data_IF_256580603128
#
_entry.id   IF_256580603128
#
_cell.length_a   1.000
_cell.length_b   1.000
_cell.length_c   1.000
_cell.angle_alpha   90.00
_cell.angle_beta   90.00
_cell.angle_gamma   90.00
#
_symmetry.space_group_name_H-M   'P 1'
#
loop_
_entity.id
_entity.type
_entity.pdbx_description
1 polymer ?
#
# COMPACT_ATOMS: atom_id res chain seq x y z
N UNK A 1 10.23 -42.68 -29.77
CA UNK A 1 11.24 -41.62 -29.01
C UNK A 1 10.82 -40.25 -29.88
N UNK A 2 10.68 -40.50 -31.37
CA UNK A 2 10.70 -39.46 -32.23
C UNK A 2 9.71 -38.43 -32.01
N UNK A 3 8.29 -39.61 -32.29
CA UNK A 3 6.69 -38.45 -31.96
C UNK A 3 6.26 -38.04 -30.60
N UNK A 4 7.56 -38.76 -29.16
CA UNK A 4 7.16 -37.89 -28.00
C UNK A 4 8.20 -36.64 -28.10
N UNK A 5 9.05 -36.50 -28.64
CA UNK A 5 10.23 -35.49 -28.97
C UNK A 5 9.17 -34.17 -29.55
N UNK A 6 8.02 -34.83 -30.50
CA UNK A 6 7.56 -33.40 -31.78
C UNK A 6 6.49 -33.42 -30.64
N UNK A 7 6.02 -33.84 -29.95
CA UNK A 7 4.52 -33.36 -29.15
C UNK A 7 5.21 -32.59 -28.30
N UNK A 8 6.33 -33.29 -27.71
CA UNK A 8 6.61 -32.06 -26.23
C UNK A 8 7.30 -30.37 -27.02
N UNK A 9 7.73 -30.26 -27.96
CA UNK A 9 7.93 -29.02 -28.78
C UNK A 9 6.94 -28.71 -29.25
N UNK A 10 6.14 -29.22 -29.60
CA UNK A 10 4.76 -28.32 -30.52
C UNK A 10 3.93 -27.91 -28.67
N UNK A 11 3.98 -28.31 -27.84
CA UNK A 11 3.52 -27.79 -26.41
C UNK A 11 4.18 -26.72 -26.34
N UNK A 12 5.43 -26.70 -25.91
CA UNK A 12 7.11 -25.90 -25.81
C UNK A 12 6.10 -24.46 -26.60
N UNK A 13 6.18 -24.73 -27.49
CA UNK A 13 6.04 -23.36 -28.82
C UNK A 13 4.63 -23.37 -28.49
N UNK A 14 3.72 -23.89 -28.23
CA UNK A 14 2.31 -23.12 -27.60
C UNK A 14 2.32 -22.45 -26.78
N UNK A 15 2.72 -22.98 -25.75
CA UNK A 15 3.19 -22.23 -23.99
C UNK A 15 3.96 -20.93 -24.86
N UNK A 16 5.08 -21.28 -25.16
CA UNK A 16 5.44 -19.63 -25.24
C UNK A 16 4.62 -18.58 -26.08
N UNK A 17 3.86 -19.11 -27.52
CA UNK A 17 3.21 -18.47 -28.56
C UNK A 17 2.00 -18.13 -27.59
N UNK A 18 1.10 -18.65 -26.48
CA UNK A 18 0.41 -18.21 -25.20
C UNK A 18 0.78 -17.24 -24.98
N UNK A 19 2.14 -17.24 -24.16
CA UNK A 19 2.81 -15.94 -22.90
C UNK A 19 2.97 -14.90 -23.92
N UNK A 20 3.71 -15.18 -25.08
CA UNK A 20 3.49 -14.01 -26.03
C UNK A 20 2.75 -13.30 -25.84
N UNK A 21 1.49 -13.97 -26.65
CA UNK A 21 -0.28 -13.36 -26.77
C UNK A 21 -0.63 -12.33 -25.68
N UNK A 22 -0.36 -13.19 -24.76
CA UNK A 22 -1.30 -12.71 -22.99
C UNK A 22 -0.16 -11.38 -22.93
N UNK A 23 1.19 -11.68 -22.83
CA UNK A 23 1.93 -10.10 -22.38
C UNK A 23 1.83 -8.72 -23.71
N UNK A 24 1.44 -9.23 -24.70
CA UNK A 24 0.99 -8.27 -25.71
C UNK A 24 -0.73 -7.80 -26.10
N UNK A 25 -1.44 -8.45 -25.53
CA UNK A 25 -2.65 -8.05 -25.12
C UNK A 25 -3.12 -6.84 -24.63
N UNK A 26 -4.20 -6.25 -25.37
CA UNK A 26 -4.23 -5.01 -25.10
C UNK A 26 -3.05 -3.69 -25.11
N UNK A 27 -2.16 -3.97 -25.85
CA UNK A 27 -1.08 -2.81 -26.06
C UNK A 27 -1.19 -2.65 -27.49
N UNK A 28 -2.29 -1.79 -27.95
CA UNK A 28 -1.75 -0.64 -29.20
C UNK A 28 -0.53 -0.12 -29.88
N UNK A 29 -0.60 0.41 -30.99
CA UNK A 29 0.39 1.37 -31.41
C UNK A 29 0.88 2.44 -30.64
N UNK A 30 1.67 3.12 -30.47
CA UNK A 30 2.38 3.99 -29.48
C UNK A 30 2.91 5.23 -30.35
N UNK A 31 2.22 6.60 -29.85
CA UNK A 31 2.56 7.49 -30.85
C UNK A 31 3.79 8.06 -29.75
N UNK A 32 4.68 7.59 -30.96
CA UNK A 32 6.49 8.11 -30.44
C UNK A 32 6.66 9.69 -30.40
N UNK A 33 5.85 10.18 -31.11
CA UNK A 33 6.44 11.62 -31.49
C UNK A 33 6.32 12.33 -30.20
N UNK A 34 7.37 13.22 -30.17
CA UNK A 34 8.06 14.44 -29.18
C UNK A 34 6.76 14.95 -29.07
N UNK A 35 6.26 15.69 -28.34
CA UNK A 35 5.31 16.86 -28.00
C UNK A 35 6.29 18.35 -27.87
N UNK A 36 6.21 18.57 -28.74
CA UNK A 36 6.71 20.04 -29.38
C UNK A 36 6.36 20.83 -28.76
N UNK A 37 5.02 21.34 -27.95
CA UNK A 37 4.11 22.19 -27.43
C UNK A 37 4.26 22.30 -25.74
N UNK A 38 4.84 23.12 -25.17
CA UNK A 38 4.77 23.45 -23.78
C UNK A 38 3.32 22.75 -22.76
N UNK A 39 3.52 22.26 -22.20
CA UNK A 39 2.02 21.36 -21.43
C UNK A 39 1.50 22.95 -21.08
N UNK A 40 -0.04 22.65 -21.75
CA UNK A 40 -0.87 23.77 -20.94
C UNK A 40 -1.25 23.91 -19.65
N UNK A 41 -0.88 25.16 -18.81
CA UNK A 41 -1.65 25.24 -17.45
C UNK A 41 -2.40 24.24 -16.77
N UNK A 42 -3.44 24.59 -17.23
CA UNK A 42 -4.42 23.30 -16.79
C UNK A 42 -4.30 21.91 -16.27
N UNK A 43 -3.21 21.46 -18.01
CA UNK A 43 -2.83 19.73 -17.85
C UNK A 43 -2.05 20.01 -16.54
N UNK A 44 -1.46 20.68 -16.21
CA UNK A 44 0.10 20.68 -15.10
C UNK A 44 -0.45 20.45 -14.39
N UNK A 45 -1.47 21.89 -13.90
CA UNK A 45 -2.38 21.17 -12.54
C UNK A 45 -3.13 20.12 -11.90
N UNK A 46 -3.71 20.17 -13.40
CA UNK A 46 -4.54 18.37 -12.76
C UNK A 46 -3.56 17.19 -12.55
N UNK A 47 -2.40 17.03 -13.53
CA UNK A 47 -1.21 16.48 -13.39
C UNK A 47 -0.63 16.26 -11.99
N UNK A 48 -0.10 17.48 -11.58
CA UNK A 48 -0.05 17.95 -10.31
C UNK A 48 -0.43 16.47 -9.12
N UNK A 49 -2.40 16.92 -9.20
CA UNK A 49 -3.15 16.86 -8.72
C UNK A 49 -3.36 15.46 -8.73
N UNK A 50 -3.07 14.87 -10.02
CA UNK A 50 -3.07 13.40 -9.90
C UNK A 50 -2.05 12.76 -9.53
N UNK A 51 -0.97 13.36 -9.66
CA UNK A 51 0.63 12.59 -9.60
C UNK A 51 1.00 12.43 -7.80
N UNK A 52 0.11 13.38 -7.33
CA UNK A 52 0.18 13.44 -5.62
C UNK A 52 -0.96 12.28 -5.26
N UNK A 53 -2.37 12.73 -5.57
CA UNK A 53 -3.21 11.42 -5.25
C UNK A 53 -1.93 9.74 -5.87
N UNK A 54 -1.76 9.77 -6.26
CA UNK A 54 -1.01 8.40 -6.82
C UNK A 54 -0.06 7.83 -6.25
N UNK A 55 0.48 9.21 -5.23
CA UNK A 55 1.42 8.88 -4.25
C UNK A 55 3.08 8.83 -4.83
N UNK A 56 3.02 8.94 -5.95
CA UNK A 56 4.02 9.11 -6.86
C UNK A 56 5.88 9.64 -5.92
N UNK A 57 5.91 10.30 -5.69
CA UNK A 57 6.82 11.06 -4.81
C UNK A 57 7.04 9.96 -4.04
N UNK A 58 6.62 9.65 -3.08
CA UNK A 58 6.60 8.75 -2.03
C UNK A 58 8.04 7.52 -2.64
N UNK A 59 7.79 7.07 -3.74
CA UNK A 59 8.50 5.86 -4.36
C UNK A 59 9.74 6.52 -5.09
N UNK A 60 9.16 7.87 -6.12
CA UNK A 60 10.46 8.19 -6.89
C UNK A 60 11.08 9.48 -6.12
N UNK A 61 11.53 9.27 -4.89
CA UNK A 61 12.31 10.06 -3.94
C UNK A 61 13.00 9.47 -3.36
N UNK A 62 14.07 9.62 -3.38
CA UNK A 62 15.73 8.99 -1.91
C UNK A 62 15.42 10.12 -1.08
N UNK A 63 15.43 9.41 0.22
CA UNK A 63 15.33 10.37 1.59
C UNK A 63 16.68 11.51 1.71
N UNK A 64 16.37 12.96 1.71
CA UNK A 64 17.54 13.69 1.48
C UNK A 64 17.58 13.80 0.08
N UNK A 65 16.79 13.55 -1.30
CA UNK A 65 17.34 13.42 -2.89
C UNK A 65 16.20 14.37 -3.28
N UNK A 66 16.63 14.99 -4.30
CA UNK A 66 15.69 15.74 -5.19
C UNK A 66 13.99 14.76 -5.24
N UNK A 67 13.31 16.20 -5.31
CA UNK A 67 11.88 15.25 -5.49
C UNK A 67 11.93 15.26 -7.30
N UNK A 68 11.44 13.70 -6.96
CA UNK A 68 10.92 12.43 -8.27
C UNK A 68 12.24 11.96 -9.00
N UNK A 69 13.60 12.52 -8.59
CA UNK A 69 14.55 11.72 -8.77
C UNK A 69 14.56 10.44 -8.47
N UNK A 70 14.18 9.99 -8.48
CA UNK A 70 13.72 8.22 -8.32
C UNK A 70 14.93 7.92 -7.22
N UNK A 71 15.41 6.77 -6.99
CA UNK A 71 16.36 5.91 -6.25
C UNK A 71 16.22 5.05 -4.73
N UNK A 72 15.18 5.85 -4.49
CA UNK A 72 14.49 5.05 -3.40
C UNK A 72 14.62 3.16 -4.19
N UNK A 73 14.75 2.56 -2.61
CA UNK A 73 14.91 0.96 -2.52
C UNK A 73 13.73 0.39 -2.21
N UNK A 74 13.11 -0.51 -2.78
CA UNK A 74 12.12 -0.75 -2.40
C UNK A 74 11.86 -2.89 -2.27
N UNK A 75 12.47 -2.83 -1.41
CA UNK A 75 12.82 -4.39 -0.87
C UNK A 75 11.39 -5.05 -0.86
N UNK A 76 11.84 -6.66 -1.54
CA UNK A 76 10.62 -7.08 -1.88
C UNK A 76 11.12 -8.55 -1.32
N UNK A 77 10.22 -9.58 -1.30
CA UNK A 77 10.27 -11.06 -1.06
C UNK A 77 11.52 -11.61 -2.14
N UNK A 78 11.89 -10.96 -3.50
CA UNK A 78 12.61 -11.27 -4.36
C UNK A 78 13.78 -10.60 -4.86
N UNK A 79 14.18 -9.57 -3.57
CA UNK A 79 15.20 -8.64 -3.79
C UNK A 79 15.03 -7.22 -4.16
N UNK A 80 16.03 -6.47 -4.34
CA UNK A 80 15.42 -5.01 -4.24
C UNK A 80 15.29 -4.49 -5.25
N UNK A 81 13.63 -3.92 -5.67
CA UNK A 81 13.58 -2.71 -6.70
C UNK A 81 14.27 -1.54 -6.26
N UNK A 82 14.19 -0.63 -7.54
CA UNK A 82 14.84 1.04 -7.07
C UNK A 82 14.21 1.75 -8.08
N UNK A 83 13.41 2.38 -7.48
CA UNK A 83 12.35 3.45 -8.32
C UNK A 83 13.62 4.31 -9.13
N UNK A 84 12.71 4.19 -10.71
CA UNK A 84 13.23 5.62 -11.54
C UNK A 84 13.43 7.07 -11.27
N UNK A 85 13.82 7.86 -12.17
CA UNK A 85 13.93 9.13 -11.88
C UNK A 85 12.82 9.53 -13.25
N UNK A 86 11.84 10.63 -12.43
CA UNK A 86 10.62 10.95 -12.89
C UNK A 86 11.06 11.98 -13.57
N UNK A 87 11.75 13.14 -13.38
CA UNK A 87 12.40 14.20 -14.04
C UNK A 87 12.31 14.11 -15.65
N UNK A 88 12.03 15.54 -16.18
CA UNK A 88 12.11 15.95 -17.60
C UNK A 88 14.08 15.80 -18.05
N UNK A 89 14.41 14.98 -17.17
CA UNK A 89 16.27 14.70 -17.73
C UNK A 89 16.22 13.50 -18.35
N UNK A 90 17.05 13.13 -19.59
CA UNK A 90 17.27 12.04 -20.14
C UNK A 90 17.91 10.84 -19.37
N UNK A 91 18.21 10.93 -18.15
CA UNK A 91 17.98 9.49 -17.64
C UNK A 91 16.87 9.66 -16.68
N UNK A 92 15.47 9.77 -16.82
CA UNK A 92 14.61 9.99 -16.44
C UNK A 92 13.12 9.77 -17.53
N UNK A 93 12.44 11.34 -17.80
CA UNK A 93 11.10 11.19 -18.89
C UNK A 93 11.57 11.73 -19.63
N UNK A 94 12.75 12.39 -20.34
CA UNK A 94 13.49 13.55 -21.03
C UNK A 94 12.80 13.19 -22.65
N UNK A 95 13.13 11.69 -22.72
CA UNK A 95 12.77 11.09 -23.92
C UNK A 95 11.81 10.38 -24.32
N UNK A 96 11.22 10.26 -23.72
CA UNK A 96 9.37 9.66 -23.57
C UNK A 96 8.98 10.65 -24.31
N UNK A 97 7.13 9.48 -24.99
CA UNK A 97 5.87 10.38 -25.48
C UNK A 97 4.91 9.92 -24.34
N UNK A 98 4.02 10.85 -24.43
CA UNK A 98 2.84 10.62 -23.92
C UNK A 98 2.64 8.81 -23.79
N UNK A 99 2.75 8.35 -25.46
CA UNK A 99 2.71 7.43 -25.51
C UNK A 99 2.82 5.98 -24.74
N UNK A 100 3.94 6.36 -24.29
CA UNK A 100 5.08 5.71 -23.66
C UNK A 100 4.68 5.92 -22.16
N UNK A 101 4.35 7.00 -21.90
CA UNK A 101 4.41 7.26 -20.09
C UNK A 101 3.01 5.80 -19.91
N UNK A 102 1.79 6.47 -21.23
CA UNK A 102 0.67 5.74 -20.91
C UNK A 102 0.70 4.61 -21.11
N UNK A 103 1.71 3.81 -21.53
CA UNK A 103 1.92 2.42 -22.02
C UNK A 103 2.49 1.80 -20.57
N UNK A 104 3.51 2.30 -19.83
CA UNK A 104 4.07 2.20 -18.65
C UNK A 104 3.01 1.74 -17.67
N UNK A 105 2.15 3.19 -17.15
CA UNK A 105 0.60 2.89 -16.27
C UNK A 105 -0.20 1.66 -16.70
N UNK A 106 -0.24 1.88 -18.06
CA UNK A 106 -0.98 0.58 -18.59
C UNK A 106 -1.12 -0.83 -18.82
N UNK A 107 0.22 -0.90 -19.25
CA UNK A 107 0.57 -2.48 -19.85
C UNK A 107 1.97 -2.80 -18.69
N UNK A 108 2.42 -2.18 -18.19
CA UNK A 108 3.70 -1.91 -17.18
C UNK A 108 4.91 -2.47 -17.79
N UNK A 109 4.69 -1.41 -19.14
CA UNK A 109 5.60 -1.53 -20.04
C UNK A 109 6.76 -0.42 -20.39
N UNK A 110 7.93 -0.47 -20.15
CA UNK A 110 8.93 0.55 -20.11
C UNK A 110 8.72 1.07 -21.91
N UNK A 111 10.07 2.36 -21.84
CA UNK A 111 9.88 3.22 -23.09
C UNK A 111 10.70 1.98 -24.12
N UNK A 112 11.80 1.79 -23.52
CA UNK A 112 12.45 -0.13 -24.31
C UNK A 112 11.60 -0.90 -24.66
N UNK A 113 10.43 -1.35 -24.17
CA UNK A 113 9.99 -2.30 -24.53
C UNK A 113 9.96 -3.29 -23.66
N UNK A 114 10.97 -2.83 -22.45
CA UNK A 114 11.17 -3.96 -21.25
C UNK A 114 9.79 -3.86 -20.62
N UNK A 115 9.07 -5.17 -19.64
CA UNK A 115 8.56 -5.27 -18.67
C UNK A 115 9.33 -4.86 -17.60
N UNK A 116 7.99 -3.80 -16.75
CA UNK A 116 8.25 -2.98 -15.46
C UNK A 116 7.85 -4.35 -14.18
N UNK A 117 8.34 -4.08 -13.43
CA UNK A 117 8.10 -5.12 -12.25
C UNK A 117 6.96 -4.42 -11.44
N UNK A 118 5.90 -5.32 -10.86
CA UNK A 118 4.74 -5.08 -10.31
C UNK A 118 4.59 -4.26 -9.52
N UNK A 119 5.81 -4.16 -8.32
CA UNK A 119 6.11 -3.16 -7.58
C UNK A 119 5.97 -1.53 -8.15
N UNK A 120 5.99 -0.86 -9.43
CA UNK A 120 5.38 -0.42 -10.02
C UNK A 120 3.75 -0.81 -10.37
N UNK A 121 3.15 0.08 -9.71
CA UNK A 121 1.63 -0.82 -9.10
C UNK A 121 0.71 -0.52 -10.50
N UNK A 122 1.50 -0.58 -11.43
CA UNK A 122 0.58 -0.73 -13.47
C UNK A 122 -0.63 -1.86 -13.15
N UNK A 123 -0.71 -3.00 -11.99
CA UNK A 123 -2.08 -3.46 -12.56
C UNK A 123 -2.82 -2.73 -12.17
N UNK A 124 -2.71 -1.85 -10.84
CA UNK A 124 -3.86 -0.73 -10.56
C UNK A 124 -3.76 0.73 -11.49
N UNK A 125 -2.80 1.52 -11.85
CA UNK A 125 -2.81 2.25 -12.64
C UNK A 125 -3.47 1.77 -14.44
N UNK A 126 -3.41 0.74 -14.20
CA UNK A 126 -4.48 0.23 -15.71
C UNK A 126 -5.68 1.08 -15.73
N UNK A 127 -6.47 1.53 -14.60
CA UNK A 127 -7.38 2.44 -14.79
C UNK A 127 -7.57 3.43 -15.06
N UNK A 128 -6.04 4.10 -14.93
CA UNK A 128 -6.01 5.53 -15.04
C UNK A 128 -6.56 5.89 -16.35
N UNK A 129 -7.47 6.91 -16.60
CA UNK A 129 -7.88 7.51 -18.18
C UNK A 129 -6.76 8.21 -18.93
N UNK A 130 -6.72 8.42 -20.13
CA UNK A 130 -5.82 8.43 -21.08
C UNK A 130 -5.68 10.39 -20.90
N UNK A 131 -6.45 10.79 -20.50
CA UNK A 131 -6.80 12.17 -20.57
C UNK A 131 -5.75 12.68 -18.87
N UNK A 132 -5.86 11.76 -17.89
CA UNK A 132 -5.49 11.81 -16.46
C UNK A 132 -3.94 11.69 -16.82
N UNK A 133 -3.54 10.24 -17.30
CA UNK A 133 -2.43 10.03 -18.28
C UNK A 133 -1.10 11.33 -18.67
N UNK A 134 -1.68 11.59 -19.61
CA UNK A 134 -1.27 12.69 -20.26
C UNK A 134 -0.85 13.76 -19.27
N UNK A 135 -1.89 14.07 -18.75
CA UNK A 135 -2.22 15.49 -17.62
C UNK A 135 -0.81 15.11 -16.48
N UNK A 136 -0.93 13.78 -15.71
CA UNK A 136 0.29 13.40 -15.23
C UNK A 136 1.54 13.48 -15.84
N UNK A 137 1.59 13.40 -17.63
CA UNK A 137 3.06 13.71 -17.54
C UNK A 137 3.99 14.85 -17.95
N UNK A 138 2.44 15.71 -18.64
CA UNK A 138 2.67 17.19 -18.93
C UNK A 138 3.02 17.73 -17.40
N UNK A 139 2.76 17.43 -16.25
CA UNK A 139 2.92 18.27 -15.08
C UNK A 139 4.44 17.49 -14.74
N UNK A 140 4.86 16.13 -14.71
CA UNK A 140 6.12 15.33 -14.43
C UNK A 140 7.31 16.52 -15.68
N UNK A 141 6.74 16.51 -16.93
CA UNK A 141 7.79 16.77 -17.98
C UNK A 141 8.07 18.43 -17.47
N UNK A 142 6.98 19.33 -16.67
CA UNK A 142 6.90 20.87 -16.41
C UNK A 142 8.40 20.90 -14.96
N UNK A 143 8.84 20.10 -14.49
CA UNK A 143 9.59 19.57 -13.13
C UNK A 143 11.34 20.03 -13.45
N UNK A 144 11.88 20.46 -12.66
CA UNK A 144 13.32 20.63 -13.04
C UNK A 144 13.94 19.60 -13.46
N UNK A 145 14.63 19.59 -14.03
CA UNK A 145 15.46 18.25 -15.08
C UNK A 145 16.19 17.94 -13.60
N UNK A 146 16.78 16.67 -13.42
CA UNK A 146 17.87 16.16 -11.87
C UNK A 146 18.57 15.36 -12.86
N UNK A 147 19.90 15.45 -13.18
CA UNK A 147 20.62 14.62 -13.85
C UNK A 147 20.84 13.54 -12.51
N UNK A 148 20.39 12.23 -12.71
CA UNK A 148 20.76 11.41 -11.71
C UNK A 148 20.59 9.91 -12.76
N UNK A 149 21.35 9.08 -13.05
CA UNK A 149 21.42 7.41 -13.59
C UNK A 149 20.45 6.50 -12.58
N UNK A 150 19.74 6.37 -13.28
CA UNK A 150 18.82 4.99 -12.85
C UNK A 150 19.86 3.88 -11.72
N UNK A 151 19.65 3.33 -10.81
CA UNK A 151 20.08 2.32 -9.79
C UNK A 151 19.52 0.84 -10.86
N UNK A 152 20.18 0.12 -11.11
CA UNK A 152 19.46 -1.16 -11.43
C UNK A 152 18.54 -1.95 -10.18
N UNK A 153 17.87 -3.02 -10.84
CA UNK A 153 17.10 -3.80 -9.59
C UNK A 153 18.18 -5.04 -9.48
N UNK A 154 17.80 -5.16 -7.85
CA UNK A 154 19.12 -6.30 -7.43
C UNK A 154 18.08 -7.60 -7.17
N UNK A 155 17.39 -7.83 -8.26
CA UNK A 155 16.43 -9.23 -7.67
C UNK A 155 17.01 -10.63 -8.18
N UNK A 156 16.67 -11.65 -7.52
CA UNK A 156 17.56 -12.56 -7.43
C UNK A 156 17.21 -13.53 -8.38
N UNK A 157 17.83 -14.42 -8.96
CA UNK A 157 17.49 -15.49 -10.51
C UNK A 157 16.42 -16.26 -9.76
N UNK A 158 15.36 -16.25 -10.44
CA UNK A 158 15.31 -16.37 -11.44
C UNK A 158 14.14 -14.72 -11.96
N UNK A 159 14.25 -13.99 -10.68
CA UNK A 159 13.26 -13.05 -11.24
C UNK A 159 13.86 -12.34 -11.59
N UNK A 160 14.93 -12.05 -11.93
CA UNK A 160 15.79 -10.60 -12.45
C UNK A 160 15.50 -11.05 -13.93
N UNK A 161 15.02 -12.03 -14.56
CA UNK A 161 14.83 -12.51 -16.01
C UNK A 161 13.69 -11.08 -16.65
N UNK A 162 13.27 -11.67 -17.81
CA UNK A 162 12.59 -10.72 -18.18
C UNK A 162 11.46 -11.92 -19.07
N UNK A 163 11.59 -13.34 -19.20
CA UNK A 163 11.04 -14.49 -19.70
C UNK A 163 10.10 -14.93 -17.91
N UNK A 164 11.11 -14.73 -16.68
CA UNK A 164 10.30 -14.85 -15.95
C UNK A 164 9.06 -13.87 -15.32
N UNK A 165 9.31 -12.47 -15.72
CA UNK A 165 8.32 -11.81 -15.69
C UNK A 165 6.93 -11.46 -16.32
N UNK A 166 7.36 -12.25 -17.91
CA UNK A 166 6.28 -12.79 -19.03
C UNK A 166 5.87 -13.49 -18.33
N UNK A 167 5.90 -14.52 -17.66
CA UNK A 167 5.40 -15.71 -17.46
C UNK A 167 4.05 -14.90 -16.46
N UNK A 168 4.90 -14.64 -15.44
CA UNK A 168 4.05 -14.39 -14.40
C UNK A 168 2.87 -13.19 -14.58
N UNK A 169 3.57 -11.85 -15.62
CA UNK A 169 2.45 -10.68 -16.29
C UNK A 169 1.32 -11.68 -16.56
N UNK A 170 1.51 -13.03 -17.45
CA UNK A 170 0.53 -13.45 -18.48
C UNK A 170 -0.50 -14.34 -17.22
N UNK A 171 0.26 -14.71 -16.36
CA UNK A 171 -0.78 -15.35 -15.10
C UNK A 171 -1.69 -14.47 -14.39
N UNK A 172 -1.33 -12.87 -14.17
CA UNK A 172 -1.34 -12.30 -13.28
C UNK A 172 -1.88 -10.74 -13.32
N UNK A 173 -1.77 -10.55 -14.48
CA UNK A 173 -2.26 -8.99 -15.00
C UNK A 173 -2.63 -9.10 -16.54
N UNK A 174 -3.91 -8.68 -16.47
CA UNK A 174 -4.85 -8.36 -17.66
C UNK A 174 -4.82 -7.06 -17.46
N UNK A 175 -4.56 -6.11 -18.66
CA UNK A 175 -4.90 -4.36 -18.86
C UNK A 175 -6.05 -4.61 -18.78
N UNK A 176 -6.79 -3.46 -17.87
CA UNK A 176 -8.04 -2.81 -17.70
C UNK A 176 -8.04 -1.31 -18.37
N UNK A 177 -9.43 -0.87 -18.19
CA UNK A 177 -9.54 0.57 -18.31
C UNK A 177 -10.70 0.71 -16.77
N UNK A 178 -11.03 2.42 -16.41
CA UNK A 178 -11.97 2.52 -16.03
C UNK A 178 -13.15 2.07 -16.74
N UNK A 179 -14.24 1.67 -15.90
CA UNK A 179 -15.88 1.63 -16.56
C UNK A 179 -16.60 2.11 -15.24
N UNK A 180 -17.57 2.96 -15.54
CA UNK A 180 -18.51 3.46 -14.57
C UNK A 180 -19.77 2.21 -14.67
N UNK A 181 -19.52 1.56 -13.06
CA UNK A 181 -20.89 1.30 -13.07
C UNK A 181 -22.69 2.21 -12.85
N UNK A 182 -22.95 1.67 -13.71
CA UNK A 182 -24.16 2.14 -13.96
C UNK A 182 -25.49 2.20 -13.40
N UNK A 183 -25.21 1.24 -12.27
CA UNK A 183 -26.07 1.07 -11.19
C UNK A 183 -25.77 1.76 -9.77
N UNK A 184 -24.70 2.75 -9.68
CA UNK A 184 -23.73 3.03 -8.58
C UNK A 184 -24.05 5.09 -9.25
N UNK A 185 -24.09 5.67 -8.24
CA UNK A 185 -23.93 7.19 -8.24
C UNK A 185 -22.47 7.65 -8.92
N UNK A 186 -22.43 8.82 -9.58
CA UNK A 186 -21.03 9.40 -10.00
C UNK A 186 -20.20 9.62 -8.63
N UNK A 187 -20.49 9.75 -7.51
CA UNK A 187 -19.41 9.85 -6.85
C UNK A 187 -18.80 8.89 -5.87
N UNK A 188 -19.58 7.55 -6.03
CA UNK A 188 -19.23 5.95 -5.95
C UNK A 188 -18.37 5.81 -7.03
N UNK A 189 -18.53 6.02 -8.42
CA UNK A 189 -17.90 5.72 -9.19
C UNK A 189 -16.41 6.55 -9.51
N UNK A 190 -16.29 7.56 -9.13
CA UNK A 190 -15.16 8.54 -8.69
C UNK A 190 -14.32 7.55 -7.57
N UNK A 191 -14.97 7.32 -6.64
CA UNK A 191 -14.52 7.08 -5.20
C UNK A 191 -13.55 5.63 -5.39
N UNK A 192 -14.28 4.85 -6.18
CA UNK A 192 -13.77 3.39 -6.98
C UNK A 192 -12.88 3.95 -7.67
N UNK A 193 -12.51 4.75 -8.78
CA UNK A 193 -11.41 5.31 -9.65
C UNK A 193 -10.64 5.44 -8.59
N UNK A 194 -10.61 6.12 -7.77
CA UNK A 194 -9.45 6.71 -7.04
C UNK A 194 -8.98 5.40 -6.26
N UNK A 195 -9.79 4.86 -5.55
CA UNK A 195 -9.28 3.95 -4.63
C UNK A 195 -8.82 2.46 -5.46
N UNK A 196 -8.83 2.26 -6.39
CA UNK A 196 -8.97 1.17 -7.24
C UNK A 196 -7.82 1.61 -8.34
N UNK A 197 -7.63 2.63 -8.89
CA UNK A 197 -6.53 3.38 -9.50
C UNK A 197 -5.50 3.70 -8.77
N UNK A 198 -5.40 5.71 -9.30
CA UNK A 198 -4.05 5.65 -8.69
C UNK A 198 -3.91 5.50 -7.19
N UNK A 199 -5.11 5.82 -5.84
CA UNK A 199 -4.45 5.33 -4.76
C UNK A 199 -4.13 4.01 -4.29
N UNK A 200 -4.13 2.74 -5.34
CA UNK A 200 -3.93 1.68 -5.41
C UNK A 200 -3.82 0.80 -4.22
N UNK A 201 -5.40 1.07 -3.36
CA UNK A 201 -5.33 0.41 -2.04
C UNK A 201 -4.90 -1.20 -2.06
N UNK A 202 -5.06 -1.63 -3.16
CA UNK A 202 -5.34 -3.40 -3.05
C UNK A 202 -3.49 -3.71 -3.71
N UNK A 203 -2.69 -2.79 -3.31
CA UNK A 203 -1.37 -2.67 -3.29
C UNK A 203 -1.15 -3.18 -1.82
N UNK A 204 -1.49 -2.91 -1.07
CA UNK A 204 -1.27 -3.22 0.24
C UNK A 204 -2.50 -4.02 0.99
N UNK A 205 -3.56 -3.75 0.92
CA UNK A 205 -4.83 -4.13 1.33
C UNK A 205 -5.44 -5.56 0.79
N UNK A 206 -4.64 -6.39 -0.19
CA UNK A 206 -4.66 -7.33 -0.67
C UNK A 206 -3.84 -8.69 -0.16
N UNK A 207 -4.35 -9.95 0.16
CA UNK A 207 -3.37 -10.54 0.08
C UNK A 207 -2.37 -11.20 -0.53
N UNK A 208 -1.41 -11.18 -0.99
CA UNK A 208 -0.23 -11.77 -1.59
C UNK A 208 0.22 -13.45 -1.42
N UNK A 209 0.10 -13.94 -2.65
CA UNK A 209 0.66 -15.32 -2.72
C UNK A 209 1.63 -15.53 -3.20
N UNK A 210 2.30 -16.48 -2.90
CA UNK A 210 3.99 -16.82 -2.92
C UNK A 210 4.66 -16.14 -4.27
N UNK A 211 4.06 -15.89 -5.04
CA UNK A 211 4.40 -15.18 -6.43
C UNK A 211 4.52 -13.55 -5.85
N UNK A 212 4.36 -13.15 -5.06
CA UNK A 212 4.09 -11.85 -4.98
C UNK A 212 2.92 -11.26 -5.40
N UNK A 213 1.33 -11.72 -6.32
CA UNK A 213 0.78 -11.78 -6.72
C UNK A 213 -0.64 -11.60 -5.94
N UNK A 214 -1.61 -10.57 -6.51
CA UNK A 214 -2.68 -10.75 -6.32
C UNK A 214 -3.19 -11.35 -7.37
N UNK A 215 -4.36 -12.42 -7.46
CA UNK A 215 -5.62 -12.62 -8.52
C UNK A 215 -6.38 -11.61 -8.82
N UNK A 216 -7.03 -11.09 -7.97
CA UNK A 216 -8.04 -10.33 -7.94
C UNK A 216 -7.89 -8.75 -7.40
N UNK A 217 -7.77 -7.65 -8.09
CA UNK A 217 -7.76 -6.19 -7.77
C UNK A 217 -8.84 -5.53 -6.93
N UNK A 218 -9.80 -6.45 -6.58
CA UNK A 218 -11.21 -6.04 -5.77
C UNK A 218 -10.54 -6.95 -4.52
N UNK A 219 -10.22 -7.75 -4.09
CA UNK A 219 -9.91 -8.60 -2.91
C UNK A 219 -9.01 -7.82 -1.79
N UNK A 220 -10.24 -7.21 -1.38
CA UNK A 220 -9.57 -6.10 -0.51
C UNK A 220 -9.29 -6.93 0.88
N UNK A 221 -9.02 -7.96 1.10
CA UNK A 221 -9.19 -9.01 1.99
C UNK A 221 -7.74 -8.70 3.48
N UNK A 222 -7.33 -7.93 2.78
CA UNK A 222 -5.68 -7.88 3.86
C UNK A 222 -4.95 -8.95 4.03
N UNK A 223 -3.84 -8.48 4.27
CA UNK A 223 -2.50 -9.35 4.27
C UNK A 223 -1.26 -8.72 5.24
N UNK A 224 -0.25 -9.16 5.10
CA UNK A 224 1.19 -8.68 5.48
C UNK A 224 1.58 -7.94 4.66
N UNK A 225 2.15 -7.05 4.61
CA UNK A 225 2.84 -6.21 3.81
C UNK A 225 4.70 -6.82 4.21
N UNK A 226 5.02 -7.34 2.81
CA UNK A 226 6.26 -8.28 2.90
C UNK A 226 7.21 -7.10 3.27
N UNK A 227 8.44 -7.50 3.82
CA UNK A 227 9.01 -6.81 4.20
C UNK A 227 9.18 -5.61 4.83
N UNK A 228 8.09 -5.08 5.04
CA UNK A 228 7.98 -3.98 5.79
C UNK A 228 7.33 -4.51 7.28
N UNK A 229 6.97 -5.69 7.60
CA UNK A 229 6.07 -6.14 8.81
C UNK A 229 5.17 -5.71 9.19
N UNK A 230 4.57 -4.88 8.06
CA UNK A 230 3.01 -3.99 8.77
C UNK A 230 2.23 -5.06 8.52
N UNK A 231 0.81 -5.33 8.97
CA UNK A 231 -0.31 -5.89 8.54
C UNK A 231 -1.26 -4.69 7.84
N UNK A 232 -1.29 -4.82 6.72
CA UNK A 232 -2.72 -4.29 6.45
C UNK A 232 -4.17 -4.51 6.30
N UNK A 233 -4.39 -3.85 7.47
CA UNK A 233 -5.90 -5.08 7.66
C UNK A 233 -7.06 -4.90 6.62
N UNK A 234 -7.54 -5.73 6.36
CA UNK A 234 -9.18 -5.60 5.51
C UNK A 234 -9.82 -4.70 5.40
N UNK A 235 -10.29 -4.13 4.57
CA UNK A 235 -11.10 -2.83 4.11
C UNK A 235 -12.21 -3.67 4.02
N UNK A 236 -12.73 -5.17 4.05
CA UNK A 236 -14.07 -5.59 3.82
C UNK A 236 -14.76 -6.04 5.10
N UNK A 237 -13.65 -6.09 5.89
CA UNK A 237 -13.71 -6.82 7.54
C UNK A 237 -14.30 -5.68 8.67
N UNK A 238 -16.00 -5.46 9.00
CA UNK A 238 -15.94 -4.56 10.22
C UNK A 238 -15.07 -4.64 11.75
N UNK A 239 -14.40 -6.38 11.77
CA UNK A 239 -13.69 -6.48 12.61
C UNK A 239 -12.11 -6.06 12.83
N UNK A 240 -11.55 -5.59 11.27
CA UNK A 240 -10.56 -5.24 10.66
C UNK A 240 -10.12 -3.49 10.40
N UNK A 241 -10.13 -2.97 9.09
CA UNK A 241 -10.19 -1.86 8.51
C UNK A 241 -11.61 -1.72 7.62
N UNK A 242 -12.48 -2.58 7.81
CA UNK A 242 -13.80 -2.15 7.31
C UNK A 242 -14.52 -0.62 7.53
N UNK A 243 -15.41 0.03 7.15
CA UNK A 243 -15.68 0.88 7.62
C UNK A 243 -17.32 1.23 7.05
N UNK A 244 -17.68 0.39 6.92
CA UNK A 244 -19.55 0.33 5.97
C UNK A 244 -20.58 0.75 7.17
N UNK A 245 -20.10 0.83 8.65
CA UNK A 245 -21.01 1.29 9.94
C UNK A 245 -20.65 2.67 10.39
N UNK A 246 -19.13 2.79 9.92
CA UNK A 246 -18.59 4.64 9.87
C UNK A 246 -19.30 5.34 9.86
N UNK A 247 -19.62 6.78 10.08
CA UNK A 247 -20.00 8.06 9.61
C UNK A 247 -19.23 8.60 8.61
N UNK A 248 -19.37 8.75 7.22
CA UNK A 248 -18.91 9.55 6.51
C UNK A 248 -17.43 10.42 6.72
N UNK A 249 -17.90 11.64 7.50
CA UNK A 249 -17.39 12.71 8.14
C UNK A 249 -16.03 11.98 8.46
N UNK A 250 -15.97 10.75 9.27
CA UNK A 250 -14.89 10.12 10.10
C UNK A 250 -13.70 9.87 8.83
N UNK A 251 -15.03 8.81 8.04
CA UNK A 251 -13.64 8.53 6.56
C UNK A 251 -13.00 9.13 6.25
N UNK A 252 -13.75 10.52 5.89
CA UNK A 252 -13.11 11.48 5.31
C UNK A 252 -12.24 12.21 6.14
N UNK A 253 -12.04 12.27 7.39
CA UNK A 253 -11.45 12.79 8.23
C UNK A 253 -10.00 11.89 8.73
N UNK A 254 -10.34 10.45 8.52
CA UNK A 254 -8.88 9.71 8.80
C UNK A 254 -8.07 9.61 7.57
N UNK A 255 -8.88 10.09 6.35
CA UNK A 255 -8.20 10.01 5.08
C UNK A 255 -7.11 11.24 4.82
N UNK A 256 -8.02 12.42 5.51
CA UNK A 256 -7.24 13.65 5.01
C UNK A 256 -6.36 13.82 6.23
N UNK A 257 -6.45 13.74 7.38
CA UNK A 257 -5.54 13.59 8.41
C UNK A 257 -4.87 13.09 9.53
N UNK A 258 -5.34 11.20 9.41
CA UNK A 258 -4.82 9.87 9.46
C UNK A 258 -5.36 9.85 10.89
N UNK A 259 -5.66 10.58 11.76
CA UNK A 259 -6.74 10.40 12.69
C UNK A 259 -8.39 10.85 12.92
N UNK A 260 -9.15 9.33 13.29
CA UNK A 260 -10.36 10.07 13.69
C UNK A 260 -10.52 9.36 14.71
N UNK A 261 -12.01 9.30 15.54
CA UNK A 261 -12.50 8.72 17.05
C UNK A 261 -12.07 7.07 16.88
N UNK A 262 -12.36 6.46 15.88
CA UNK A 262 -12.49 5.02 15.73
C UNK A 262 -10.92 4.52 14.90
N UNK A 263 -9.75 5.37 14.82
CA UNK A 263 -8.99 4.88 14.32
C UNK A 263 -7.91 5.92 14.03
N UNK A 264 -6.40 5.17 14.01
CA UNK A 264 -5.23 6.20 13.63
C UNK A 264 -4.31 5.30 12.84
N UNK A 265 -3.99 5.91 11.60
CA UNK A 265 -3.32 5.37 10.67
C UNK A 265 -1.85 5.63 11.17
N UNK A 266 -0.93 4.39 11.33
CA UNK A 266 0.45 4.66 11.52
C UNK A 266 1.00 3.94 10.29
N UNK A 267 2.43 3.65 10.35
CA UNK A 267 3.40 2.94 9.75
C UNK A 267 2.90 3.60 8.08
N UNK A 268 3.19 2.74 7.61
CA UNK A 268 3.35 2.46 5.67
C UNK A 268 1.64 3.73 5.21
N UNK A 269 0.49 3.69 6.23
CA UNK A 269 -0.68 3.99 5.63
C UNK A 269 -0.31 5.57 6.49
N UNK A 270 -0.02 6.02 7.29
CA UNK A 270 0.66 6.92 7.24
C UNK A 270 1.96 7.50 6.42
N UNK A 271 2.46 7.46 5.91
CA UNK A 271 3.17 7.73 4.61
C UNK A 271 2.43 8.43 3.76
N UNK A 272 1.35 7.36 3.09
CA UNK A 272 -0.01 7.89 2.67
C UNK A 272 -0.42 9.03 2.65
N UNK A 273 -1.22 9.21 3.91
CA UNK A 273 -1.96 10.23 4.61
C UNK A 273 -0.81 11.27 4.17
N UNK A 274 0.28 11.78 4.67
CA UNK A 274 1.43 12.36 4.70
C UNK A 274 1.26 13.13 3.09
N UNK A 275 2.06 11.95 2.55
CA UNK A 275 2.44 12.03 0.86
C UNK A 275 1.14 12.68 0.14
N UNK A 276 -0.19 12.13 0.31
CA UNK A 276 -1.12 11.72 -0.69
C UNK A 276 -2.56 12.16 -0.02
N UNK A 277 -3.06 11.65 0.65
CA UNK A 277 -4.97 11.73 0.60
C UNK A 277 -5.07 13.26 1.18
N UNK A 278 -3.86 13.34 2.34
CA UNK A 278 -4.08 15.00 2.85
C UNK A 278 -4.44 16.26 2.04
N UNK A 279 -4.18 15.86 0.41
CA UNK A 279 -3.75 16.61 -0.37
C UNK A 279 -4.98 16.84 -1.21
N UNK A 280 -5.95 16.07 -0.95
CA UNK A 280 -7.15 15.66 -2.57
C UNK A 280 -8.03 16.92 -2.11
N UNK A 281 -8.70 17.28 -2.97
CA UNK A 281 -10.07 17.86 -2.76
C UNK A 281 -10.72 16.99 -1.86
N UNK A 282 -11.79 17.75 -0.69
CA UNK A 282 -12.66 17.27 -0.28
C UNK A 282 -13.41 16.61 -0.90
N UNK A 283 -13.89 16.79 -1.82
CA UNK A 283 -15.03 16.08 -2.78
C UNK A 283 -14.41 14.55 -3.49
N UNK A 284 -13.14 14.70 -3.54
CA UNK A 284 -12.46 13.61 -3.78
C UNK A 284 -12.58 12.70 -2.57
N UNK A 285 -12.21 12.93 -1.31
CA UNK A 285 -11.84 12.30 0.01
C UNK A 285 -13.36 11.76 0.29
N UNK A 286 -14.63 12.66 0.36
CA UNK A 286 -16.37 11.85 0.24
C UNK A 286 -16.23 11.07 -0.81
N UNK A 287 -15.88 11.10 -1.82
CA UNK A 287 -16.38 10.21 -2.84
C UNK A 287 -15.65 8.89 -2.70
N UNK A 288 -13.82 8.94 -2.43
CA UNK A 288 -13.28 8.01 -1.61
C UNK A 288 -13.82 7.38 -0.35
N UNK A 289 -14.63 8.21 0.42
CA UNK A 289 -15.45 7.24 1.58
C UNK A 289 -16.86 6.65 1.19
N UNK A 290 -17.61 7.29 -0.03
CA UNK A 290 -18.31 6.79 -0.31
C UNK A 290 -18.50 5.54 -0.89
N UNK A 291 -17.46 5.25 -1.73
CA UNK A 291 -16.93 3.74 -1.96
C UNK A 291 -16.62 3.12 -1.33
N UNK A 292 -15.31 3.05 -0.06
CA UNK A 292 -14.97 2.91 0.52
C UNK A 292 -16.22 1.93 1.84
N UNK A 293 -17.31 2.67 1.94
CA UNK A 293 -18.55 2.48 3.06
C UNK A 293 -19.39 1.21 2.34
N UNK A 294 -19.17 2.05 0.84
CA UNK A 294 -20.02 1.02 -0.11
C UNK A 294 -19.66 -0.47 -0.25
N UNK A 295 -17.97 -1.06 0.25
CA UNK A 295 -17.49 -2.57 -0.26
C UNK A 295 -18.57 -3.78 0.54
N UNK A 296 -18.42 -4.49 -0.25
CA UNK A 296 -18.95 -6.09 0.64
C UNK A 296 -18.50 -6.16 1.53
N UNK A 297 -18.94 -6.59 1.99
CA UNK A 297 -18.62 -6.85 3.76
C UNK A 297 -18.23 -8.46 3.94
N UNK A 298 -17.22 -9.11 4.06
CA UNK A 298 -16.80 -10.41 3.79
C UNK A 298 -17.41 -10.81 5.24
N UNK A 299 -17.98 -11.66 5.70
CA UNK A 299 -18.01 -12.46 7.32
C UNK A 299 -18.54 -11.84 8.19
N UNK A 300 -19.51 -12.61 8.96
CA UNK A 300 -19.74 -11.38 10.68
C UNK A 300 -18.57 -12.16 11.24
N UNK A 301 -17.86 -11.57 11.98
CA UNK A 301 -16.91 -11.81 13.34
C UNK A 301 -17.08 -13.27 13.10
N UNK A 302 -15.86 -14.15 12.97
CA UNK A 302 -15.83 -15.32 13.52
C UNK A 302 -15.61 -15.24 14.82
N UNK A 303 -16.45 -15.70 16.16
CA UNK A 303 -16.02 -14.96 17.06
C UNK A 303 -14.44 -16.14 17.74
N UNK A 304 -13.36 -15.60 17.61
CA UNK A 304 -12.10 -16.26 18.16
C UNK A 304 -13.26 -17.12 19.44
N UNK A 305 -12.67 -18.58 19.35
CA UNK A 305 -12.89 -19.63 19.95
C UNK A 305 -12.38 -18.88 21.69
N UNK A 306 -13.20 -18.97 22.39
CA UNK A 306 -13.10 -18.65 23.71
C UNK A 306 -11.84 -19.65 24.52
N UNK A 307 -11.71 -20.78 23.98
CA UNK A 307 -10.97 -21.24 24.35
C UNK A 307 -9.07 -21.41 23.95
N UNK A 308 -8.86 -20.14 23.18
CA UNK A 308 -7.20 -19.72 23.65
C UNK A 308 -6.87 -18.83 24.83
N UNK A 309 -7.65 -18.76 25.77
CA UNK A 309 -7.53 -17.99 27.07
C UNK A 309 -6.75 -19.02 27.81
N UNK A 310 -5.23 -18.99 27.09
CA UNK A 310 -4.38 -19.23 28.34
C UNK A 310 -4.07 -18.17 29.04
N UNK A 311 -4.33 -17.87 30.55
CA UNK A 311 -4.62 -17.06 31.34
C UNK A 311 -3.24 -16.26 30.98
N UNK A 312 -3.38 -15.00 31.64
CA UNK A 312 -2.50 -13.70 31.11
C UNK A 312 -1.12 -14.79 31.96
N UNK A 313 0.15 -14.56 32.15
CA UNK A 313 1.42 -14.15 32.84
C UNK A 313 0.61 -13.23 34.17
N UNK A 314 -0.72 -13.45 34.98
CA UNK A 314 -0.97 -12.60 35.73
C UNK A 314 -0.06 -11.96 36.49
N UNK A 315 0.31 -10.83 36.33
CA UNK A 315 0.95 -10.23 37.21
C UNK A 315 2.14 -9.15 36.70
N UNK A 316 2.91 -9.82 35.24
CA UNK A 316 3.76 -9.66 34.43
C UNK A 316 3.51 -8.57 33.56
N UNK A 317 2.75 -8.80 32.62
CA UNK A 317 1.95 -7.93 31.62
C UNK A 317 1.40 -6.46 32.72
N UNK A 318 0.97 -7.11 33.50
CA UNK A 318 -0.04 -5.84 34.03
C UNK A 318 0.99 -4.73 34.77
N UNK A 319 2.11 -5.20 35.54
CA UNK A 319 2.81 -4.38 36.20
C UNK A 319 3.75 -3.51 34.85
N UNK A 320 3.83 -4.23 33.72
CA UNK A 320 4.23 -3.27 32.76
C UNK A 320 3.71 -2.65 31.88
N UNK A 321 2.23 -2.74 31.89
CA UNK A 321 1.50 -1.89 31.52
C UNK A 321 1.23 -0.92 32.34
N UNK A 322 1.56 -0.79 33.62
CA UNK A 322 1.05 0.23 34.63
C UNK A 322 2.60 1.15 34.89
N UNK A 323 3.89 0.50 34.40
CA UNK A 323 5.18 1.06 34.84
C UNK A 323 5.24 2.24 33.16
N UNK A 324 4.98 1.45 32.49
CA UNK A 324 5.36 2.41 31.02
C UNK A 324 3.70 2.89 29.82
N UNK A 325 2.88 2.69 30.61
CA UNK A 325 1.73 2.87 29.56
C UNK A 325 0.79 3.37 30.11
N UNK A 326 0.33 3.41 31.49
CA UNK A 326 -0.93 4.05 32.28
C UNK A 326 -0.94 5.43 31.69
N UNK A 327 0.33 6.25 31.83
CA UNK A 327 0.61 7.60 32.12
C UNK A 327 -0.09 7.87 30.77
N UNK A 328 -0.42 7.80 29.40
CA UNK A 328 -0.77 8.46 28.25
C UNK A 328 -2.15 6.94 28.07
N UNK A 329 -2.49 6.45 28.38
CA UNK A 329 -3.28 4.84 27.88
C UNK A 329 -4.10 4.74 29.22
N UNK A 330 -4.30 5.61 30.21
CA UNK A 330 -5.43 5.70 31.50
C UNK A 330 -4.94 4.02 32.08
N UNK A 331 -5.66 3.91 33.17
CA UNK A 331 -5.51 2.38 34.04
C UNK A 331 -6.54 1.72 33.37
N UNK A 332 -7.15 1.95 32.68
CA UNK A 332 -8.63 1.09 32.08
C UNK A 332 -8.34 1.29 30.48
N UNK A 333 -7.15 1.29 29.97
CA UNK A 333 -7.02 1.54 28.46
C UNK A 333 -7.88 2.45 28.21
N UNK A 334 -8.73 3.42 28.58
CA UNK A 334 -9.68 4.18 27.81
C UNK A 334 -8.90 5.63 26.80
N UNK A 335 -7.54 5.81 27.00
CA UNK A 335 -7.10 6.56 26.56
C UNK A 335 -7.24 8.14 26.98
N UNK A 336 -6.64 9.49 26.48
CA UNK A 336 -6.93 10.51 26.18
C UNK A 336 -7.76 10.89 24.61
N UNK A 337 -8.74 11.34 24.55
CA UNK A 337 -9.63 11.59 23.27
C UNK A 337 -8.58 12.99 22.41
N UNK A 338 -8.27 12.54 21.24
CA UNK A 338 -7.54 13.25 20.43
C UNK A 338 -5.96 13.59 20.84
N UNK A 339 -5.63 12.92 21.60
CA UNK A 339 -3.83 12.53 21.85
C UNK A 339 -3.89 11.01 21.94
N UNK A 340 -4.11 10.21 22.96
CA UNK A 340 -4.00 9.08 23.09
C UNK A 340 -5.14 8.07 22.53
N UNK A 341 -4.69 7.06 21.78
CA UNK A 341 -6.19 6.31 21.83
C UNK A 341 -6.32 5.56 22.92
N UNK A 342 -7.68 5.36 22.80
CA UNK A 342 -8.19 3.99 23.55
C UNK A 342 -7.36 2.53 23.34
N UNK A 343 -7.34 1.65 23.77
CA UNK A 343 -6.71 0.37 24.09
C UNK A 343 -7.95 -0.57 24.14
N UNK A 344 -8.67 -0.12 25.01
CA UNK A 344 -9.82 -0.87 25.21
C UNK A 344 -10.99 -0.77 24.25
N UNK A 345 -11.54 -2.25 23.78
CA UNK A 345 -12.22 -2.29 22.52
C UNK A 345 -11.62 -1.63 20.95
N UNK A 346 -10.47 -1.43 20.97
CA UNK A 346 -9.49 -0.72 19.98
C UNK A 346 -9.68 -1.96 18.80
N UNK A 347 -9.75 -1.57 17.64
CA UNK A 347 -10.26 -2.85 16.94
C UNK A 347 -8.22 -3.26 16.35
N UNK A 348 -7.45 -1.94 16.67
CA UNK A 348 -5.74 -2.53 16.42
C UNK A 348 -5.84 -3.09 17.34
N UNK A 349 -5.84 -3.15 18.52
CA UNK A 349 -5.35 -4.13 19.55
C UNK A 349 -5.84 -5.54 19.55
N UNK A 350 -7.11 -5.83 19.03
CA UNK A 350 -7.82 -6.86 19.01
C UNK A 350 -7.92 -7.69 17.30
N UNK A 351 -7.01 -6.86 16.84
CA UNK A 351 -6.50 -7.92 14.95
C UNK A 351 -6.18 -8.91 15.25
N UNK A 352 -6.57 -9.92 14.49
CA UNK A 352 -5.91 -11.36 14.66
C UNK A 352 -4.17 -11.16 14.41
N UNK A 353 -4.03 -10.57 13.49
CA UNK A 353 -2.23 -10.37 13.28
C UNK A 353 -2.33 -9.41 13.87
N UNK A 354 -1.23 -9.86 15.11
CA UNK A 354 -0.31 -8.64 16.30
C UNK A 354 0.70 -8.06 15.61
N UNK A 355 1.15 -8.02 14.61
CA UNK A 355 2.23 -7.41 13.67
C UNK A 355 2.28 -5.91 14.25
N UNK A 356 1.38 -5.02 13.76
CA UNK A 356 0.96 -3.88 14.11
C UNK A 356 1.33 -3.46 15.77
N UNK A 357 0.82 -3.95 16.33
CA UNK A 357 0.97 -3.88 17.66
C UNK A 357 2.37 -3.48 18.42
N UNK A 358 2.92 -4.86 17.66
CA UNK A 358 4.29 -5.52 18.43
C UNK A 358 5.26 -4.14 17.60
N UNK A 359 5.24 -3.63 16.60
CA UNK A 359 5.70 -2.70 15.84
C UNK A 359 5.64 -1.48 16.35
N UNK A 360 4.60 -1.00 16.71
CA UNK A 360 3.86 0.05 17.65
C UNK A 360 4.75 0.23 18.67
N UNK A 361 4.65 -0.30 19.31
CA UNK A 361 5.12 -1.31 21.21
C UNK A 361 6.84 -0.76 21.00
N UNK A 362 7.11 -1.79 20.07
CA UNK A 362 8.77 -1.69 19.53
C UNK A 362 9.36 -0.26 18.85
N UNK A 363 9.07 0.52 18.03
CA UNK A 363 9.33 1.18 17.69
C UNK A 363 8.67 2.70 17.70
N UNK A 364 7.50 2.67 18.53
CA UNK A 364 7.00 3.61 18.79
C UNK A 364 6.23 4.69 17.85
N UNK A 365 6.30 6.11 17.93
CA UNK A 365 6.29 6.69 16.82
C UNK A 365 4.79 7.61 16.87
N UNK A 366 4.70 8.29 15.37
CA UNK A 366 3.67 9.40 15.22
C UNK A 366 2.76 9.03 14.28
N UNK A 367 1.09 9.19 14.61
CA UNK A 367 0.28 9.81 13.04
C UNK A 367 0.95 10.59 12.05
N UNK A 368 0.54 10.77 11.25
CA UNK A 368 1.23 12.06 9.97
C UNK A 368 0.63 12.85 10.42
N UNK A 369 2.04 14.16 10.21
CA UNK A 369 1.72 15.36 10.54
C UNK A 369 1.12 16.19 9.34
N UNK A 370 -0.02 16.22 9.54
CA UNK A 370 -1.06 16.87 8.51
C UNK A 370 -1.49 18.16 9.00
N UNK A 371 -1.98 19.17 8.03
CA UNK A 371 -2.52 20.48 8.21
C UNK A 371 -3.73 20.35 8.97
N UNK A 372 -4.45 19.46 9.02
CA UNK A 372 -5.56 18.44 10.52
C UNK A 372 -4.94 18.38 11.82
N UNK A 373 -3.63 17.96 11.73
CA UNK A 373 -3.06 17.02 13.21
C UNK A 373 -1.32 17.11 12.86
N UNK A 374 -1.29 18.62 12.77
CA UNK A 374 -0.21 19.27 12.98
C UNK A 374 0.86 19.04 13.92
N UNK A 375 0.35 18.48 15.32
CA UNK A 375 1.62 18.17 16.64
C UNK A 375 1.17 17.28 16.82
N UNK A 376 1.24 16.00 16.29
CA UNK A 376 0.59 14.48 16.70
C UNK A 376 1.37 14.51 17.78
N UNK A 377 0.88 13.40 19.00
CA UNK A 377 1.00 12.68 19.94
C UNK A 377 1.35 11.57 19.85
N UNK A 378 2.99 11.51 19.80
CA UNK A 378 3.84 10.30 19.95
C UNK A 378 3.54 8.78 21.03
N UNK A 379 4.31 7.73 20.33
CA UNK A 379 4.24 6.55 21.50
C UNK A 379 5.63 6.32 21.52
N UNK A 380 6.28 6.57 22.77
CA UNK A 380 7.99 6.10 22.79
C UNK A 380 8.10 4.99 22.07
N UNK A 381 9.23 4.41 21.59
CA UNK A 381 9.58 3.45 21.56
C UNK A 381 10.16 2.30 22.86
N UNK A 382 10.10 1.03 22.71
CA UNK A 382 10.53 -0.05 23.71
C UNK A 382 11.27 -0.81 23.46
N UNK A 383 12.09 -0.89 22.30
CA UNK A 383 12.64 -2.10 21.37
C UNK A 383 14.19 -1.80 22.45
N UNK A 384 14.79 -0.98 23.07
CA UNK A 384 15.99 -1.15 23.67
C UNK A 384 15.63 -1.00 24.99
N UNK A 385 14.07 -1.04 25.99
CA UNK A 385 13.80 -0.82 26.55
C UNK A 385 13.38 -2.51 27.42
N UNK A 386 12.33 -3.26 27.05
CA UNK A 386 11.57 -4.27 26.84
C UNK A 386 12.17 -5.64 26.14
N UNK A 387 12.37 -6.66 26.72
CA UNK A 387 13.12 -7.68 26.70
C UNK A 387 11.48 -8.33 25.88
N UNK A 388 12.13 -8.96 24.59
CA UNK A 388 10.53 -9.68 23.77
C UNK A 388 9.86 -10.45 24.75
N UNK A 389 10.27 -10.91 25.53
CA UNK A 389 9.24 -11.81 26.63
C UNK A 389 8.51 -10.23 26.98
N UNK A 390 9.17 -9.82 27.57
CA UNK A 390 8.38 -8.36 28.29
C UNK A 390 7.31 -7.79 27.15
N UNK A 391 7.83 -7.33 25.96
CA UNK A 391 6.97 -7.33 25.05
C UNK A 391 5.70 -7.72 25.11
N UNK A 392 5.89 -9.03 24.60
CA UNK A 392 4.76 -10.09 24.37
C UNK A 392 3.52 -10.04 25.51
N UNK A 393 4.42 -10.16 26.78
CA UNK A 393 3.50 -10.17 28.12
C UNK A 393 2.58 -8.57 28.19
N UNK A 394 2.98 -7.78 27.80
CA UNK A 394 2.45 -6.51 28.01
C UNK A 394 1.50 -6.63 26.77
N UNK A 395 1.76 -6.87 25.79
CA UNK A 395 0.49 -7.13 24.43
C UNK A 395 -0.23 -8.09 24.75
N UNK A 396 -0.29 -9.09 25.13
CA UNK A 396 -1.03 -10.46 25.79
C UNK A 396 -2.28 -9.94 27.00
N UNK A 397 -1.49 -8.50 27.64
CA UNK A 397 -2.14 -7.79 29.29
C UNK A 397 -3.23 -7.44 28.68
N UNK A 398 -2.64 -5.96 27.45
CA UNK A 398 -3.44 -5.26 26.51
C UNK A 398 -4.67 -6.12 26.13
N UNK A 399 -4.54 -6.96 24.94
CA UNK A 399 -5.53 -8.09 24.19
C UNK A 399 -6.14 -8.45 25.03
N UNK A 400 -6.20 -8.77 26.14
CA UNK A 400 -7.03 -9.41 27.48
C UNK A 400 -7.60 -8.83 28.48
N UNK A 401 -7.52 -7.49 28.45
CA UNK A 401 -7.97 -6.45 29.44
C UNK A 401 -9.13 -5.76 28.75
N UNK A 402 -9.70 -4.91 29.73
CA UNK A 402 -11.15 -4.34 29.67
C UNK A 402 -11.98 -4.72 28.51
N UNK A 403 -12.30 -5.89 28.53
CA UNK A 403 -12.90 -6.56 27.12
C UNK A 403 -12.52 -6.84 26.18
N UNK A 404 -11.60 -6.87 25.80
CA UNK A 404 -10.91 -7.39 24.91
C UNK A 404 -10.73 -8.65 24.59
N UNK A 405 -11.27 -9.53 23.49
CA UNK A 405 -10.95 -10.88 23.32
C UNK A 405 -10.24 -10.88 22.45
N UNK A 406 -8.78 -11.35 22.32
CA UNK A 406 -8.20 -11.40 21.27
C UNK A 406 -6.61 -12.91 21.71
N UNK A 407 -6.36 -13.56 20.83
CA UNK A 407 -4.97 -14.00 21.25
C UNK A 407 -4.08 -13.75 21.68
N UNK A 408 -2.92 -14.12 22.76
CA UNK A 408 -2.22 -13.61 23.46
C UNK A 408 -1.13 -13.45 22.30
N UNK A 409 0.13 -13.16 22.08
CA UNK A 409 1.18 -12.96 21.57
C UNK A 409 2.16 -13.20 22.36
N UNK A 410 3.05 -14.24 21.42
CA UNK A 410 4.60 -14.86 21.80
C UNK A 410 5.68 -14.09 21.62
N UNK A 411 6.95 -14.36 22.70
CA UNK A 411 8.14 -13.85 22.73
C UNK A 411 8.48 -13.98 21.27
N UNK A 412 8.41 -15.07 20.50
CA UNK A 412 9.08 -15.83 19.02
C UNK A 412 8.31 -14.70 18.33
N UNK A 413 7.11 -14.51 18.67
CA UNK A 413 6.23 -13.56 17.37
C UNK A 413 6.76 -11.93 17.08
N UNK A 414 7.72 -11.98 18.62
CA UNK A 414 8.18 -10.76 18.94
C UNK A 414 9.24 -10.72 18.34
N UNK A 415 10.16 -11.74 18.65
CA UNK A 415 11.57 -11.78 18.07
C UNK A 415 11.84 -11.59 16.74
N UNK A 416 10.54 -12.36 16.06
CA UNK A 416 10.42 -12.15 14.24
C UNK A 416 10.12 -10.84 13.96
N UNK A 417 9.53 -9.73 14.29
CA UNK A 417 9.44 -8.51 14.21
C UNK A 417 10.62 -7.61 13.84
N UNK A 418 11.28 -7.69 15.50
CA UNK A 418 12.61 -7.11 15.80
C UNK A 418 13.55 -7.58 15.09
N UNK A 419 13.61 -8.87 14.29
CA UNK A 419 14.96 -9.00 13.40
C UNK A 419 14.90 -8.14 12.00
N UNK A 420 13.74 -7.96 12.39
CA UNK A 420 13.08 -7.98 10.48
C UNK A 420 12.85 -5.88 10.27
N UNK A 421 12.82 -5.20 11.72
CA UNK A 421 13.03 -3.81 12.02
C UNK A 421 14.93 -3.68 11.82
N UNK A 422 15.13 -3.69 10.17
CA UNK A 422 16.37 -2.80 10.09
C UNK A 422 16.49 -1.37 10.66
N UNK A 423 17.74 -0.81 11.13
CA UNK A 423 17.58 0.59 11.50
C UNK A 423 17.35 1.69 10.14
#
# INVERSE_FOLDING_TARGET
>A
MKRVGLGLLAVAVAAIALVMFLNFRGEGGIDDAPLATPPAADSVARGAYLVRAGNCMTCHTERGGAPFAGGRAIDTPFGTVYAGNLTPHKSGLGDWSPGHFWRALHNGRSRDGRLLYPAFPYPNYTLVTRADADAMFDYLRSLPAVDRANTPNRLRWPYSTQGALAVWRAMYFSPGQHEEDRARSAEWNRGAYLVRGLGHCSACHTARNAWGANSDMMDLSGGLIPMQNWYAPSLTFPSEAGVADWEPAQIVRLLQTGVAPRGTVLGPMAEVVLQSTQHLAPKDLEAMAAYLKGLPQSGSASAVPEAAANRPQAGRGAKLYEQHCVQCHGEKGQGVPGAYPPLAGNRAVTLPAAANLVQVVLGGGFPPATAGNPRPYGMPPYATVLTDADVAAVISHIRGAWGNAAAPVSEFAVNQQRGSTRP
#
